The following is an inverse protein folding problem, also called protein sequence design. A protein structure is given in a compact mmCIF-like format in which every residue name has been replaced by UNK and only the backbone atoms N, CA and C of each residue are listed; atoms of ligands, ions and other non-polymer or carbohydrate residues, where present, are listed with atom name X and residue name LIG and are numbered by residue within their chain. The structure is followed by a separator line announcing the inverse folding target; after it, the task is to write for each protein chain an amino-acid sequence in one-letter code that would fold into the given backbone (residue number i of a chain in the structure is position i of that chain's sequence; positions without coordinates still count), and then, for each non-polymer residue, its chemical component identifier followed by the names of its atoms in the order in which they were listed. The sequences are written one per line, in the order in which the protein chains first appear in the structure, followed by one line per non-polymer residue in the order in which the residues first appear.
data_IF_860645406776
#
_entry.id   IF_860645406776
#
_cell.length_a   1.000
_cell.length_b   1.000
_cell.length_c   1.000
_cell.angle_alpha   90.00
_cell.angle_beta   90.00
_cell.angle_gamma   90.00
#
_symmetry.space_group_name_H-M   'P 1'
#
loop_
_entity.id
_entity.type
_entity.pdbx_description
1 polymer ?
#
# COMPACT_ATOMS: atom_id res chain seq x y z
N UNK A 1 4.84 36.33 -28.77
CA UNK A 1 4.55 36.75 -27.46
C UNK A 1 3.37 35.91 -26.67
N UNK A 2 4.39 35.45 -25.77
CA UNK A 2 4.38 34.66 -24.81
C UNK A 2 3.01 35.20 -23.48
N UNK A 3 1.66 34.91 -23.97
CA UNK A 3 1.03 35.16 -22.86
C UNK A 3 1.01 35.25 -21.08
N UNK A 4 1.43 36.36 -20.39
CA UNK A 4 1.57 35.98 -18.99
C UNK A 4 0.59 35.31 -18.10
N UNK A 5 -0.47 35.66 -18.78
CA UNK A 5 -1.40 34.94 -17.92
C UNK A 5 -1.60 33.28 -17.54
N UNK A 6 -1.13 33.26 -19.15
CA UNK A 6 -0.74 31.56 -19.18
C UNK A 6 0.37 31.10 -18.83
N UNK A 7 0.94 31.90 -18.02
CA UNK A 7 2.89 31.48 -17.66
C UNK A 7 2.19 31.55 -16.23
N UNK A 8 1.54 32.35 -15.23
CA UNK A 8 1.05 32.17 -14.08
C UNK A 8 0.46 31.34 -13.95
N UNK A 9 -1.06 31.34 -14.86
CA UNK A 9 -1.64 29.55 -14.85
C UNK A 9 -0.57 28.30 -14.53
N UNK A 10 0.24 28.36 -15.41
CA UNK A 10 0.99 27.12 -15.44
C UNK A 10 1.71 27.06 -14.06
N UNK A 11 2.18 28.28 -13.84
CA UNK A 11 2.79 28.19 -12.50
C UNK A 11 1.88 28.09 -11.11
N UNK A 12 0.83 28.37 -10.86
CA UNK A 12 -0.43 27.75 -9.90
C UNK A 12 -0.64 26.44 -10.12
N UNK A 13 -0.75 25.74 -11.40
CA UNK A 13 -1.01 24.29 -11.62
C UNK A 13 0.59 23.65 -11.12
N UNK A 14 1.56 24.46 -11.61
CA UNK A 14 2.85 23.55 -11.13
C UNK A 14 3.12 23.66 -9.33
N UNK A 15 2.57 24.63 -8.94
CA UNK A 15 2.84 24.97 -7.42
C UNK A 15 1.56 23.64 -6.41
N UNK A 16 0.51 23.85 -7.38
CA UNK A 16 -0.46 22.76 -7.27
C UNK A 16 -0.19 21.10 -7.02
N UNK A 17 0.65 20.63 -8.21
CA UNK A 17 0.97 19.82 -8.31
C UNK A 17 2.51 19.68 -7.93
N UNK A 18 2.93 20.47 -7.50
CA UNK A 18 4.20 20.45 -6.19
C UNK A 18 3.56 19.98 -5.08
N UNK A 19 2.29 20.36 -4.55
CA UNK A 19 1.98 19.86 -2.96
C UNK A 19 2.65 18.29 -2.73
N UNK A 20 3.84 18.47 -1.85
CA UNK A 20 4.48 17.06 -1.31
C UNK A 20 3.24 16.42 -0.82
N UNK A 21 2.98 15.11 -1.25
CA UNK A 21 1.72 14.32 -0.31
C UNK A 21 2.15 14.04 1.28
N UNK A 22 1.26 14.92 1.88
CA UNK A 22 1.24 14.34 3.45
C UNK A 22 1.16 12.97 3.48
N UNK A 23 1.48 12.93 4.65
CA UNK A 23 1.82 11.56 5.03
C UNK A 23 0.20 10.78 5.75
N UNK A 24 -0.13 9.53 5.85
CA UNK A 24 -1.12 8.92 6.49
C UNK A 24 -0.62 9.05 7.68
N UNK A 25 -2.13 9.46 8.59
CA UNK A 25 -2.06 9.30 10.39
C UNK A 25 -1.23 7.34 10.64
N UNK A 26 -1.10 7.45 11.71
CA UNK A 26 -0.88 6.42 12.43
C UNK A 26 -1.28 5.60 12.65
N UNK A 27 -2.89 6.17 12.63
CA UNK A 27 -4.16 5.27 12.88
C UNK A 27 -4.47 4.57 11.83
N UNK A 28 -4.49 5.38 10.40
CA UNK A 28 -4.89 5.08 9.25
C UNK A 28 -4.07 4.10 9.20
N UNK A 29 -3.02 3.65 9.18
CA UNK A 29 -1.49 2.37 8.66
C UNK A 29 -1.87 1.95 9.74
N UNK A 30 -2.69 1.75 10.23
CA UNK A 30 -2.96 0.39 11.86
C UNK A 30 -4.00 -0.30 11.51
N UNK A 31 -5.00 0.59 10.98
CA UNK A 31 -6.25 -0.16 10.45
C UNK A 31 -6.35 -0.82 9.08
N UNK A 32 -5.71 -0.67 8.13
CA UNK A 32 -5.18 -1.30 6.92
C UNK A 32 -4.62 -2.14 7.23
N UNK A 33 -3.53 -2.29 8.24
CA UNK A 33 -2.72 -3.22 8.52
C UNK A 33 -3.60 -4.43 9.44
N UNK A 34 -4.52 -4.37 10.10
CA UNK A 34 -4.86 -5.09 10.81
C UNK A 34 -6.26 -5.73 9.91
N UNK A 35 -6.54 -4.97 8.83
CA UNK A 35 -7.94 -5.32 8.35
C UNK A 35 -7.18 -6.31 6.70
N UNK A 36 -5.76 -5.85 6.58
CA UNK A 36 -5.02 -6.68 5.79
C UNK A 36 -4.97 -8.23 6.34
N UNK A 37 -4.36 -8.32 7.30
CA UNK A 37 -4.20 -9.67 8.37
C UNK A 37 -5.48 -10.49 8.57
N UNK A 38 -6.33 -9.66 8.97
CA UNK A 38 -7.77 -10.45 9.68
C UNK A 38 -8.20 -11.16 8.00
N UNK A 39 -8.50 -10.24 6.91
CA UNK A 39 -8.38 -10.87 5.65
C UNK A 39 -7.88 -11.75 5.06
N UNK A 40 -6.57 -11.59 5.32
CA UNK A 40 -5.36 -12.71 4.72
C UNK A 40 -5.99 -14.02 5.72
N UNK A 41 -6.21 -13.99 7.08
CA UNK A 41 -6.69 -15.29 7.54
C UNK A 41 -7.46 -15.89 7.09
N UNK A 42 -9.07 -15.29 6.97
CA UNK A 42 -10.15 -15.57 6.55
C UNK A 42 -10.45 -16.26 5.06
N UNK A 43 -9.25 -15.76 4.11
CA UNK A 43 -9.19 -16.07 2.82
C UNK A 43 -8.69 -17.37 2.81
N UNK A 44 -7.64 -17.73 3.73
CA UNK A 44 -7.04 -19.80 4.30
C UNK A 44 -7.82 -20.25 4.72
N UNK A 45 -8.89 -19.91 5.46
CA UNK A 45 -9.73 -19.91 6.39
C UNK A 45 -10.62 -21.06 5.77
N UNK A 46 -11.46 -20.21 4.47
CA UNK A 46 -12.34 -21.09 3.71
C UNK A 46 -12.43 -21.95 4.05
N UNK A 47 -11.05 -22.97 2.78
CA UNK A 47 -11.18 -24.41 2.55
C UNK A 47 -11.06 -25.60 4.24
N UNK A 48 -10.86 -24.81 5.09
CA UNK A 48 -10.85 -25.19 6.56
C UNK A 48 -12.42 -25.44 6.69
N UNK A 49 -13.13 -23.79 6.60
CA UNK A 49 -14.53 -23.65 7.23
C UNK A 49 -15.57 -24.59 5.87
N UNK A 50 -14.99 -24.60 4.71
CA UNK A 50 -16.15 -25.89 3.89
C UNK A 50 -16.17 -27.07 4.19
N UNK A 51 -14.87 -27.77 5.11
CA UNK A 51 -15.46 -29.09 5.00
C UNK A 51 -16.69 -28.93 6.96
N UNK A 52 -16.40 -28.21 7.48
CA UNK A 52 -17.12 -28.08 8.87
C UNK A 52 -18.82 -27.86 8.13
N UNK A 53 -19.26 -26.33 7.77
CA UNK A 53 -20.04 -26.02 7.04
C UNK A 53 -19.55 -25.18 5.95
N UNK A 54 -20.37 -25.01 4.67
CA UNK A 54 -20.15 -24.22 3.28
C UNK A 54 -21.19 -22.45 3.69
N UNK A 55 -21.50 -22.26 4.66
CA UNK A 55 -22.18 -20.89 5.01
C UNK A 55 -20.87 -20.14 5.34
N UNK A 56 -20.51 -20.82 6.49
CA UNK A 56 -19.08 -19.87 7.03
C UNK A 56 -18.28 -20.14 6.22
N UNK A 57 -17.59 -20.93 5.22
CA UNK A 57 -16.58 -20.73 4.23
C UNK A 57 -17.02 -19.58 3.54
N UNK A 58 -18.54 -19.55 2.70
CA UNK A 58 -18.85 -18.49 1.82
C UNK A 58 -18.54 -16.94 2.51
N UNK A 59 -19.26 -16.96 3.70
CA UNK A 59 -19.10 -15.45 4.75
C UNK A 59 -17.76 -15.48 4.77
N UNK A 60 -16.52 -16.08 5.31
CA UNK A 60 -15.43 -16.11 5.82
C UNK A 60 -14.67 -15.64 4.36
N UNK A 61 -14.92 -16.12 2.76
CA UNK A 61 -14.41 -15.82 1.36
C UNK A 61 -14.98 -14.29 0.70
N UNK A 62 -16.37 -14.27 1.63
CA UNK A 62 -16.89 -12.42 0.81
C UNK A 62 -16.16 -11.15 1.69
N UNK A 63 -15.82 -11.83 3.11
CA UNK A 63 -15.52 -10.66 3.94
C UNK A 63 -13.96 -10.83 3.71
N UNK A 64 -13.22 -11.58 3.72
CA UNK A 64 -11.85 -11.66 3.16
C UNK A 64 -11.28 -11.53 2.05
N UNK A 65 -11.98 -11.76 1.10
CA UNK A 65 -11.70 -10.80 -0.32
C UNK A 65 -12.08 -9.13 -0.01
N UNK A 66 -13.17 -8.58 0.60
CA UNK A 66 -13.46 -7.23 0.18
C UNK A 66 -12.66 -6.48 1.04
N UNK A 67 -12.34 -7.00 2.42
CA UNK A 67 -11.26 -6.94 3.59
C UNK A 67 -9.66 -6.74 2.47
N UNK A 68 -9.59 -7.59 2.03
CA UNK A 68 -7.81 -7.75 1.34
C UNK A 68 -7.78 -6.88 0.26
N UNK A 69 -9.16 -7.04 -0.87
CA UNK A 69 -9.62 -5.50 -1.75
C UNK A 69 -8.98 -4.06 -1.79
N UNK A 70 -9.76 -3.88 -0.41
CA UNK A 70 -9.28 -2.54 0.32
C UNK A 70 -8.34 -2.30 1.12
N UNK A 71 -7.44 -3.37 1.74
CA UNK A 71 -6.11 -3.31 1.94
C UNK A 71 -5.10 -3.23 0.76
N UNK A 72 -5.17 -3.80 -0.24
CA UNK A 72 -4.10 -3.98 -1.39
C UNK A 72 -4.50 -2.24 -2.15
N UNK A 73 -5.92 -2.10 -2.51
CA UNK A 73 -6.06 -0.35 -3.06
C UNK A 73 -5.30 0.59 -2.00
N UNK A 74 -5.43 0.47 -1.12
CA UNK A 74 -4.58 1.47 -0.05
C UNK A 74 -3.28 1.45 -0.49
N UNK A 75 -2.61 -0.04 -0.30
CA UNK A 75 -1.27 -0.56 -0.38
C UNK A 75 -0.40 0.34 -1.88
N UNK A 76 -1.60 -0.02 -2.52
CA UNK A 76 -1.85 0.59 -4.31
C UNK A 76 -0.51 2.10 -4.38
N UNK A 77 -2.09 2.61 -3.85
CA UNK A 77 -2.18 4.07 -3.50
C UNK A 77 -1.15 4.95 -2.88
N UNK A 78 -0.72 3.66 -1.40
CA UNK A 78 0.89 4.96 -1.28
C UNK A 78 1.82 4.68 -1.89
N UNK A 79 2.20 3.14 -2.46
CA UNK A 79 3.47 2.89 -3.37
C UNK A 79 2.91 3.76 -5.09
N UNK A 80 1.99 4.12 -5.18
CA UNK A 80 1.49 4.87 -6.68
C UNK A 80 2.52 6.66 -6.28
N UNK A 81 2.04 7.14 -5.20
CA UNK A 81 1.97 8.25 -4.60
C UNK A 81 3.36 8.59 -4.37
N UNK A 82 4.52 7.41 -3.86
CA UNK A 82 5.88 7.53 -3.81
C UNK A 82 6.75 7.52 -4.90
N UNK A 83 6.26 6.49 -5.69
CA UNK A 83 6.57 6.34 -7.09
C UNK A 83 6.64 7.48 -8.24
N UNK A 84 5.41 8.31 -7.92
CA UNK A 84 5.25 9.37 -8.93
C UNK A 84 5.34 10.81 -8.18
N UNK A 85 6.33 11.43 -7.22
CA UNK A 85 6.59 11.86 -6.30
C UNK A 85 8.00 11.82 -6.52
N UNK A 86 8.58 10.63 -6.60
CA UNK A 86 10.31 10.19 -7.40
C UNK A 86 9.84 10.61 -8.89
N UNK A 87 9.20 10.22 -9.23
CA UNK A 87 9.53 10.99 -10.73
C UNK A 87 8.96 12.28 -11.25
N UNK A 88 8.25 12.88 -10.79
CA UNK A 88 7.48 14.17 -11.08
C UNK A 88 9.04 15.18 -10.65
N UNK A 89 9.53 14.94 -9.19
CA UNK A 89 10.84 15.61 -9.28
C UNK A 89 11.79 15.40 -9.53
N UNK A 90 12.02 14.27 -10.56
CA UNK A 90 12.91 13.59 -11.11
C UNK A 90 14.19 13.45 -9.94
N UNK A 91 13.89 12.99 -9.08
CA UNK A 91 15.01 12.85 -7.44
C UNK A 91 15.92 11.81 -7.83
N UNK A 92 15.41 11.29 -8.37
CA UNK A 92 16.58 10.08 -8.84
C UNK A 92 17.49 10.49 -9.99
N UNK A 93 17.09 11.05 -10.76
CA UNK A 93 18.00 12.02 -12.12
C UNK A 93 18.68 12.84 -11.21
N UNK A 94 18.09 13.97 -10.41
CA UNK A 94 19.46 14.52 -9.57
C UNK A 94 20.35 14.27 -8.83
N UNK A 95 20.14 12.90 -8.08
CA UNK A 95 21.13 12.38 -7.01
C UNK A 95 21.62 11.70 -8.07
N UNK A 96 21.65 11.06 -9.20
CA UNK A 96 22.45 10.44 -9.96
C UNK A 96 23.55 11.30 -10.89
N UNK A 97 22.93 12.43 -10.89
CA UNK A 97 23.69 13.84 -11.71
C UNK A 97 24.40 13.89 -10.54
N UNK A 98 24.78 14.14 -9.22
CA UNK A 98 24.50 15.03 -8.25
C UNK A 98 24.54 16.80 -8.47
N UNK A 99 23.02 16.93 -8.87
CA UNK A 99 22.44 18.10 -8.64
C UNK A 99 22.70 18.57 -7.57
N UNK A 100 22.50 19.95 -7.14
CA UNK A 100 22.00 20.63 -5.63
C UNK A 100 20.35 19.86 -5.97
N UNK A 101 20.17 19.55 -4.59
CA UNK A 101 18.67 19.43 -3.97
C UNK A 101 18.43 20.62 -3.19
N UNK A 102 16.78 21.13 -4.07
CA UNK A 102 16.51 22.05 -3.21
C UNK A 102 15.37 21.52 -2.01
N UNK A 103 15.01 22.37 -1.30
CA UNK A 103 13.85 22.08 -0.05
C UNK A 103 12.22 21.32 -0.07
N UNK A 104 12.25 21.48 -1.77
CA UNK A 104 11.10 20.90 -1.94
C UNK A 104 11.76 19.57 -2.38
N UNK A 105 13.00 19.10 -3.18
CA UNK A 105 13.15 17.80 -3.03
C UNK A 105 13.64 17.11 -2.09
N UNK A 106 14.43 17.86 -0.98
CA UNK A 106 14.52 17.41 0.44
C UNK A 106 13.30 17.04 1.23
N UNK A 107 12.13 17.67 1.33
CA UNK A 107 10.76 17.23 1.84
C UNK A 107 10.24 16.69 1.08
N UNK A 108 10.52 16.02 -0.08
CA UNK A 108 9.97 15.16 -0.93
C UNK A 108 10.47 13.39 -0.76
N UNK A 109 11.96 13.55 -0.53
CA UNK A 109 12.90 12.42 -0.42
C UNK A 109 12.20 12.10 1.41
N UNK A 110 12.01 12.88 2.18
CA UNK A 110 11.73 12.70 3.44
C UNK A 110 10.38 12.08 3.58
N UNK A 111 9.32 12.56 3.16
CA UNK A 111 7.88 11.65 3.06
C UNK A 111 8.22 10.65 2.31
N UNK A 112 9.18 9.97 1.04
CA UNK A 112 9.41 8.87 0.51
C UNK A 112 10.39 8.02 1.61
N UNK A 113 11.03 8.49 1.91
CA UNK A 113 11.73 7.49 3.47
C UNK A 113 10.84 7.39 4.83
N UNK A 114 10.33 8.58 4.80
CA UNK A 114 9.10 8.24 6.15
C UNK A 114 8.22 7.01 5.59
N UNK A 115 7.49 7.47 4.51
CA UNK A 115 6.67 6.42 4.30
C UNK A 115 6.56 4.86 4.15
N UNK A 116 8.38 4.43 3.80
CA UNK A 116 9.04 3.53 3.58
C UNK A 116 9.13 2.60 4.88
N UNK A 117 9.65 3.91 5.95
CA UNK A 117 10.00 3.07 7.15
C UNK A 117 8.76 2.95 8.04
N UNK A 118 7.71 3.75 8.28
CA UNK A 118 6.36 3.46 9.18
C UNK A 118 5.35 2.40 7.99
N UNK A 119 5.74 1.91 7.13
CA UNK A 119 4.92 0.69 6.34
C UNK A 119 5.68 -0.53 6.71
N UNK A 120 4.58 -1.05 7.17
CA UNK A 120 4.67 -2.70 8.02
C UNK A 120 4.43 -3.72 6.38
N UNK A 121 5.07 -3.32 5.76
CA UNK A 121 4.91 -4.40 4.32
C UNK A 121 5.65 -5.64 4.38
N UNK A 122 6.97 -6.07 5.34
CA UNK A 122 7.19 -7.25 5.05
C UNK A 122 6.88 -8.07 6.49
N UNK A 123 6.17 -7.28 7.64
CA UNK A 123 5.62 -8.09 8.59
C UNK A 123 3.76 -8.79 7.79
N UNK A 124 3.48 -8.10 6.90
CA UNK A 124 1.96 -8.53 6.34
C UNK A 124 2.35 -9.94 5.39
N UNK A 125 4.28 -9.14 4.86
CA UNK A 125 4.07 -10.72 3.40
C UNK A 125 4.80 -11.97 4.44
N UNK A 126 5.17 -12.01 5.66
CA UNK A 126 5.67 -12.88 6.74
C UNK A 126 4.43 -13.39 6.65
N UNK A 127 3.10 -12.89 8.11
CA UNK A 127 1.78 -13.37 8.21
C UNK A 127 1.27 -14.12 7.20
N UNK A 128 1.33 -13.64 5.85
CA UNK A 128 0.27 -13.95 4.95
C UNK A 128 1.38 -15.30 4.78
N UNK A 129 2.40 -15.20 4.64
CA UNK A 129 3.64 -16.70 3.97
C UNK A 129 3.32 -17.62 5.24
N UNK A 130 3.17 -17.43 6.37
CA UNK A 130 3.35 -18.24 7.75
C UNK A 130 1.79 -19.03 7.86
N UNK A 131 0.72 -18.17 7.94
CA UNK A 131 -0.80 -18.60 7.56
C UNK A 131 -0.99 -19.51 6.30
N UNK A 132 -0.60 -19.75 5.25
CA UNK A 132 -0.47 -19.57 4.36
C UNK A 132 -0.08 -21.35 3.95
N UNK A 133 1.33 -21.73 5.01
CA UNK A 133 1.82 -22.94 5.37
C UNK A 133 0.68 -23.61 5.64
N UNK A 134 0.09 -22.72 7.32
CA UNK A 134 -0.36 -23.76 8.43
C UNK A 134 -1.36 -23.95 7.46
N UNK A 135 -3.03 -23.15 6.54
CA UNK A 135 -3.58 -23.50 5.93
C UNK A 135 -3.64 -24.29 5.10
N UNK A 136 -2.70 -24.55 4.46
CA UNK A 136 -2.25 -25.99 3.14
C UNK A 136 -1.89 -27.32 4.01
N UNK A 137 -1.59 -27.25 4.98
CA UNK A 137 -0.94 -28.40 6.24
C UNK A 137 -2.30 -28.65 6.68
N UNK A 138 -3.20 -27.93 7.18
CA UNK A 138 -4.14 -28.15 7.88
C UNK A 138 -5.42 -28.48 6.74
N UNK A 139 -5.50 -28.07 5.56
CA UNK A 139 -6.50 -28.33 4.55
C UNK A 139 -6.01 -30.26 3.92
N UNK A 140 -4.79 -30.55 4.32
CA UNK A 140 -3.82 -31.78 3.50
C UNK A 140 -4.44 -32.84 4.67
N UNK A 141 -4.02 -32.23 5.75
CA UNK A 141 -4.47 -32.92 7.16
C UNK A 141 -5.94 -33.42 7.45
N UNK A 142 -6.87 -32.53 6.54
CA UNK A 142 -8.64 -33.07 6.73
C UNK A 142 -9.01 -33.82 5.81
N UNK A 143 -8.02 -33.74 4.57
CA UNK A 143 -8.55 -34.69 3.26
C UNK A 143 -8.48 -35.88 3.72
N UNK A 144 -7.09 -36.16 4.64
CA UNK A 144 -6.96 -37.97 4.95
C UNK A 144 -7.25 -38.17 6.20
N UNK A 145 -8.46 -37.63 7.08
CA UNK A 145 -9.48 -37.73 8.07
C UNK A 145 -10.75 -37.98 7.82
#
# INVERSE_FOLDING_TARGET
MNDPVKKEINRELIETIKKIPVGYSRFIIESFFWIGIVSAILLRLTYILEHYNPIWSKTAWYVGVLGYTLFFMHRYRVSARRKNTIRHLDLLKKIKNQEKLDEVDYNALEYVLWSISVSKEKLNYLIILVFSFIAVALALILEFI
#
